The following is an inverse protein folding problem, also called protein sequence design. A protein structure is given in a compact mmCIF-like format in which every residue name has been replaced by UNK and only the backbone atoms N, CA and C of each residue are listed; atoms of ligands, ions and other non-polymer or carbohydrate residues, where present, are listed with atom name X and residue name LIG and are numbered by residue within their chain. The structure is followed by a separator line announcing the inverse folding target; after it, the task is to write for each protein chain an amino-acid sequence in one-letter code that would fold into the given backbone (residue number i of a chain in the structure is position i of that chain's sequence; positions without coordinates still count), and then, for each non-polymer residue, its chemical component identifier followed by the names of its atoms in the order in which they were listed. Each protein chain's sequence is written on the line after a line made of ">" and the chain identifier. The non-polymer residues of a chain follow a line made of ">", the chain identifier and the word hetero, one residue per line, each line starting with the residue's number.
data_IF_487822701576
#
_entry.id   IF_487822701576
#
_cell.length_a   1.000
_cell.length_b   1.000
_cell.length_c   1.000
_cell.angle_alpha   90.00
_cell.angle_beta   90.00
_cell.angle_gamma   90.00
#
_symmetry.space_group_name_H-M   'P 1'
#
loop_
_entity.id
_entity.type
_entity.pdbx_description
1 polymer ?
#
# COMPACT_ATOMS: atom_id res chain seq x y z
N UNK A 1 29.38 1.59 8.54
CA UNK A 1 28.81 2.57 8.87
C UNK A 1 27.68 3.17 8.01
N UNK A 2 28.89 3.59 7.15
CA UNK A 2 27.63 4.42 5.65
C UNK A 2 26.93 3.11 4.92
N UNK A 3 27.27 1.79 4.93
CA UNK A 3 26.80 0.53 4.16
C UNK A 3 25.15 0.63 4.93
N UNK A 4 25.00 0.94 5.72
CA UNK A 4 23.71 0.01 6.78
C UNK A 4 22.80 1.44 6.49
N UNK A 5 23.38 2.93 6.39
CA UNK A 5 22.52 3.74 6.19
C UNK A 5 21.85 4.25 4.94
N UNK A 6 23.02 3.53 3.83
CA UNK A 6 21.89 3.22 2.72
C UNK A 6 21.28 2.52 2.49
N UNK A 7 21.41 1.02 2.94
CA UNK A 7 20.73 0.37 2.80
C UNK A 7 19.41 0.33 3.69
N UNK A 8 19.01 1.33 4.51
CA UNK A 8 18.20 1.90 5.27
C UNK A 8 17.25 2.67 4.14
N UNK A 9 17.91 3.25 3.25
CA UNK A 9 17.24 4.35 2.64
C UNK A 9 17.05 3.63 1.41
N UNK A 10 17.66 2.57 0.86
CA UNK A 10 17.49 1.82 -0.39
C UNK A 10 16.11 0.91 -0.01
N UNK A 11 15.99 0.39 1.07
CA UNK A 11 14.49 -0.20 1.82
C UNK A 11 13.74 0.53 1.94
N UNK A 12 13.39 1.72 2.31
CA UNK A 12 12.81 2.83 2.38
C UNK A 12 11.98 3.17 1.06
N UNK A 13 13.15 3.12 0.03
CA UNK A 13 12.54 3.42 -1.21
C UNK A 13 11.88 1.78 -2.10
N UNK A 14 12.31 1.18 -1.68
CA UNK A 14 11.36 -0.34 -2.46
C UNK A 14 9.92 -0.21 -0.96
N UNK A 15 10.14 -0.35 -0.15
CA UNK A 15 8.77 0.02 0.83
C UNK A 15 7.94 1.07 -0.18
N UNK A 16 8.50 2.76 -0.37
CA UNK A 16 7.66 3.26 -0.81
C UNK A 16 6.94 2.66 -2.26
N UNK A 17 7.48 2.35 -3.24
CA UNK A 17 7.50 1.92 -4.56
C UNK A 17 6.48 0.65 -4.37
N UNK A 18 6.55 -0.60 -3.54
CA UNK A 18 5.50 -1.24 -3.09
C UNK A 18 3.84 -0.57 -2.69
N UNK A 19 4.20 0.39 -1.99
CA UNK A 19 2.51 0.92 -1.62
C UNK A 19 2.26 1.94 -2.52
N UNK A 20 2.95 2.63 -3.39
CA UNK A 20 2.56 3.01 -4.93
C UNK A 20 2.23 2.50 -5.90
N UNK A 21 2.64 1.24 -5.84
CA UNK A 21 2.19 0.09 -6.64
C UNK A 21 0.86 -0.62 -5.67
N UNK A 22 0.82 -0.79 -4.41
CA UNK A 22 -0.79 -1.14 -4.15
C UNK A 22 -2.09 -0.29 -4.29
N UNK A 23 -1.46 0.85 -4.27
CA UNK A 23 -2.42 1.95 -4.52
C UNK A 23 -2.81 2.23 -5.85
N UNK A 24 -2.07 2.11 -6.90
CA UNK A 24 -2.23 1.91 -8.49
C UNK A 24 -3.05 0.79 -8.38
N UNK A 25 -3.17 -0.44 -8.48
CA UNK A 25 -3.49 -1.44 -8.32
C UNK A 25 -5.11 -1.61 -7.69
N UNK A 26 -5.30 -0.70 -6.67
CA UNK A 26 -6.46 -0.46 -6.09
C UNK A 26 -7.31 0.39 -6.85
N UNK A 27 -6.58 1.34 -7.85
CA UNK A 27 -7.11 2.42 -8.64
C UNK A 27 -7.40 3.59 -7.60
N UNK A 28 -6.53 3.77 -6.61
CA UNK A 28 -6.74 4.86 -5.52
C UNK A 28 -6.00 6.05 -5.94
N UNK A 29 -6.34 7.47 -6.30
CA UNK A 29 -5.82 8.90 -6.46
C UNK A 29 -5.01 9.09 -5.12
N UNK A 30 -3.54 8.96 -4.71
CA UNK A 30 -3.06 9.30 -3.60
C UNK A 30 -1.75 10.50 -4.09
N UNK A 31 -1.58 11.15 -2.92
CA UNK A 31 -0.19 12.06 -3.00
C UNK A 31 0.50 11.33 -1.86
N UNK A 32 1.97 11.71 -2.66
CA UNK A 32 2.61 10.45 -2.08
C UNK A 32 3.87 11.82 -1.62
N UNK A 33 4.24 11.87 -0.32
CA UNK A 33 5.46 12.26 -0.04
C UNK A 33 6.39 11.46 0.99
N UNK A 34 7.67 11.85 0.27
CA UNK A 34 8.51 11.06 0.83
C UNK A 34 9.74 11.80 1.49
N UNK A 35 10.39 11.41 2.77
CA UNK A 35 11.20 11.79 3.34
C UNK A 35 11.24 13.51 3.52
N UNK A 36 10.33 13.78 3.86
CA UNK A 36 10.09 14.84 4.09
C UNK A 36 9.09 15.61 6.01
N UNK A 37 9.89 15.98 6.54
CA UNK A 37 9.54 16.50 7.86
C UNK A 37 8.79 17.50 8.20
N UNK A 38 8.01 17.65 8.22
CA UNK A 38 6.82 18.85 8.41
C UNK A 38 7.33 19.73 9.32
N UNK A 39 8.14 19.51 10.86
CA UNK A 39 8.49 20.15 11.38
C UNK A 39 9.70 19.52 12.66
N UNK A 40 10.87 20.15 12.81
CA UNK A 40 12.06 19.86 13.89
C UNK A 40 11.50 18.55 15.04
N UNK A 41 11.98 17.50 14.39
CA UNK A 41 11.89 16.57 14.98
C UNK A 41 10.75 15.59 15.06
N UNK A 42 10.24 15.94 14.01
CA UNK A 42 9.32 14.93 13.32
C UNK A 42 9.96 13.73 13.23
N UNK A 43 9.35 12.39 13.35
CA UNK A 43 9.37 11.31 13.91
C UNK A 43 8.91 10.32 12.86
N UNK A 44 7.77 10.98 11.79
CA UNK A 44 6.82 10.42 10.84
C UNK A 44 7.04 10.96 9.41
N UNK A 45 8.31 11.27 8.78
CA UNK A 45 8.60 11.64 7.79
C UNK A 45 9.17 10.60 6.93
N UNK A 46 9.35 9.45 7.00
CA UNK A 46 9.81 8.50 5.96
C UNK A 46 9.03 8.28 4.86
N UNK A 47 7.13 7.96 5.01
CA UNK A 47 6.56 8.20 3.67
C UNK A 47 5.33 8.81 4.61
N UNK A 48 4.69 9.18 3.56
CA UNK A 48 3.48 9.80 3.78
C UNK A 48 2.38 9.89 2.75
N UNK A 49 0.93 8.84 2.66
CA UNK A 49 0.48 8.95 1.78
C UNK A 49 -1.03 9.25 2.34
N UNK A 50 -1.84 10.61 1.44
CA UNK A 50 -2.92 11.26 1.62
C UNK A 50 -3.85 10.96 0.55
N UNK A 51 -5.19 10.11 1.24
CA UNK A 51 -6.61 10.39 -0.03
C UNK A 51 -7.19 11.01 0.27
N UNK A 52 -8.18 10.41 -0.37
CA UNK A 52 -9.70 11.76 -0.13
C UNK A 52 -10.06 11.49 1.45
N UNK A 53 -9.90 10.10 1.91
CA UNK A 53 -10.37 10.16 3.63
C UNK A 53 -9.50 9.87 4.61
N UNK A 54 -8.29 10.31 4.29
CA UNK A 54 -7.25 10.67 5.60
C UNK A 54 -6.22 10.34 5.06
N UNK A 55 -4.78 10.44 5.97
CA UNK A 55 -3.44 10.83 5.70
C UNK A 55 -2.84 9.41 6.62
N UNK A 56 -2.07 8.30 5.66
CA UNK A 56 -1.39 7.46 6.80
C UNK A 56 -0.15 8.01 6.60
N UNK A 57 0.42 7.97 7.44
CA UNK A 57 2.10 8.12 7.76
C UNK A 57 3.12 7.01 8.03
N UNK A 58 3.86 6.54 7.85
CA UNK A 58 5.16 5.71 8.16
C UNK A 58 6.33 6.20 9.10
N UNK A 59 6.42 5.53 9.49
CA UNK A 59 8.01 5.32 9.96
C UNK A 59 8.34 3.97 10.19
N UNK A 60 9.74 3.98 9.02
CA UNK A 60 10.82 2.89 8.67
C UNK A 60 11.82 1.97 9.11
N UNK A 61 11.66 1.32 9.84
CA UNK A 61 13.04 1.21 10.22
C UNK A 61 13.89 -0.36 9.86
N UNK A 62 14.67 -0.45 9.21
CA UNK A 62 15.03 -1.71 8.48
C UNK A 62 16.97 -1.88 8.41
N UNK A 63 17.06 -2.67 8.77
CA UNK A 63 18.65 -3.04 9.35
C UNK A 63 18.74 -4.55 8.94
N UNK A 64 19.57 -5.26 7.78
CA UNK A 64 19.46 -6.28 7.65
C UNK A 64 20.51 -6.91 9.25
N UNK A 65 21.31 -6.91 9.86
CA UNK A 65 21.62 -6.97 10.91
C UNK A 65 20.91 -7.22 12.41
N UNK A 66 19.74 -6.30 11.92
CA UNK A 66 18.74 -6.38 12.87
C UNK A 66 17.44 -7.04 12.25
N UNK A 67 17.18 -7.82 11.32
CA UNK A 67 16.12 -8.38 10.97
C UNK A 67 15.86 -9.82 11.83
N UNK A 68 17.05 -10.18 12.73
CA UNK A 68 16.50 -11.21 13.89
C UNK A 68 16.46 -10.66 14.97
N UNK A 69 16.35 -9.49 15.09
CA UNK A 69 16.03 -8.66 16.25
C UNK A 69 14.60 -8.62 16.90
N UNK A 70 14.18 -9.33 17.88
CA UNK A 70 12.66 -9.25 19.17
C UNK A 70 12.43 -7.38 19.23
N UNK A 71 10.96 -7.23 18.88
CA UNK A 71 10.67 -6.06 19.53
C UNK A 71 10.88 -5.99 21.06
N UNK A 72 11.35 -5.31 22.05
CA UNK A 72 11.38 -4.99 23.56
C UNK A 72 11.09 -4.24 23.86
N UNK A 73 10.93 -4.01 25.34
CA UNK A 73 10.68 -2.81 26.17
C UNK A 73 11.85 -1.75 25.86
N UNK A 74 12.97 -1.90 25.89
CA UNK A 74 14.16 -1.36 25.73
C UNK A 74 13.75 -0.45 24.19
N UNK A 75 13.82 -0.63 23.36
CA UNK A 75 13.44 0.07 22.00
C UNK A 75 12.12 1.19 22.27
N UNK A 76 10.77 0.61 23.00
CA UNK A 76 9.82 1.50 22.94
C UNK A 76 10.20 2.99 24.40
N UNK A 77 11.27 2.24 25.55
CA UNK A 77 11.05 2.71 26.27
C UNK A 77 12.35 4.10 26.02
N UNK A 78 13.74 3.57 25.13
CA UNK A 78 14.81 4.21 25.53
C UNK A 78 14.79 4.77 23.93
N UNK A 79 14.42 3.94 22.78
CA UNK A 79 14.47 4.21 21.39
C UNK A 79 16.38 3.40 20.92
N UNK A 80 16.85 2.92 21.70
CA UNK A 80 18.31 1.97 21.40
C UNK A 80 19.22 2.70 20.25
N UNK A 81 18.71 3.75 19.89
CA UNK A 81 19.43 4.83 18.75
C UNK A 81 18.43 4.61 17.31
N UNK A 82 17.36 3.81 17.37
CA UNK A 82 16.52 3.39 16.49
C UNK A 82 15.73 4.55 16.41
N UNK A 83 15.09 5.85 16.91
CA UNK A 83 14.07 6.56 16.79
C UNK A 83 12.64 5.68 17.28
N UNK A 84 12.73 4.75 18.20
CA UNK A 84 11.68 4.39 17.89
C UNK A 84 11.00 4.61 19.77
N UNK A 85 11.24 5.52 20.65
CA UNK A 85 10.88 5.60 21.77
C UNK A 85 9.94 6.33 21.62
N UNK A 86 8.74 5.59 22.37
CA UNK A 86 7.37 5.86 22.80
C UNK A 86 7.28 7.16 22.68
N UNK A 87 7.91 7.80 23.86
CA UNK A 87 7.80 9.35 24.31
C UNK A 87 8.02 10.43 22.95
N UNK A 88 9.17 9.36 22.57
CA UNK A 88 9.55 10.44 21.17
C UNK A 88 8.48 10.41 19.88
N UNK A 89 8.26 9.55 19.79
CA UNK A 89 7.01 9.42 18.92
C UNK A 89 5.53 10.28 19.04
N UNK A 90 5.05 10.28 20.28
CA UNK A 90 4.17 10.45 21.12
C UNK A 90 4.39 12.38 20.94
N UNK A 91 5.28 12.50 21.41
CA UNK A 91 5.76 14.16 21.23
C UNK A 91 5.68 14.84 19.80
N UNK A 92 6.28 13.93 18.83
CA UNK A 92 5.98 14.37 17.52
C UNK A 92 4.59 14.23 16.79
N UNK A 93 3.57 13.72 17.42
CA UNK A 93 2.51 13.50 17.14
C UNK A 93 1.44 14.25 17.39
N UNK A 94 1.72 14.94 19.05
CA UNK A 94 1.32 15.67 19.91
C UNK A 94 1.52 17.30 19.18
N UNK A 95 2.49 17.46 18.53
CA UNK A 95 3.20 18.50 17.85
C UNK A 95 2.04 18.54 16.31
N UNK A 96 1.88 17.50 16.11
CA UNK A 96 1.13 17.32 14.58
C UNK A 96 -0.40 17.02 14.91
N UNK A 97 -1.05 16.99 15.91
CA UNK A 97 -2.35 16.98 15.93
C UNK A 97 -2.87 18.24 16.07
N UNK A 98 -2.23 19.72 16.22
CA UNK A 98 -2.62 21.03 16.44
C UNK A 98 -3.00 20.90 14.49
N UNK A 99 -2.12 20.74 13.92
CA UNK A 99 -2.34 20.73 13.12
C UNK A 99 -3.58 20.15 11.64
N UNK A 100 -4.02 18.99 12.50
CA UNK A 100 -4.17 17.94 11.13
C UNK A 100 -5.65 16.99 11.86
N UNK A 101 -6.68 16.82 10.80
CA UNK A 101 -7.72 15.76 11.43
C UNK A 101 -7.52 14.38 10.78
N UNK A 102 -7.65 13.41 10.94
CA UNK A 102 -8.21 12.16 10.46
C UNK A 102 -6.13 11.29 9.74
N UNK A 103 -5.35 11.00 11.17
CA UNK A 103 -4.05 10.99 10.58
C UNK A 103 -4.09 9.23 11.44
N UNK A 104 -3.47 8.19 10.14
CA UNK A 104 -3.54 6.68 11.00
C UNK A 104 -1.73 7.06 10.90
N UNK A 105 -1.07 6.29 11.69
CA UNK A 105 0.65 6.51 12.05
C UNK A 105 0.83 4.76 12.19
N UNK A 106 1.45 4.57 11.01
CA UNK A 106 2.28 2.67 11.16
C UNK A 106 4.00 2.80 11.39
N UNK A 107 4.31 1.94 12.38
CA UNK A 107 5.26 2.36 13.11
C UNK A 107 5.93 0.98 12.78
N UNK A 108 6.96 0.57 11.31
CA UNK A 108 7.12 -0.35 10.37
C UNK A 108 8.81 -0.71 10.70
N UNK A 109 8.68 -2.12 11.29
CA UNK A 109 9.79 -2.58 11.81
C UNK A 109 10.24 -4.09 11.20
N UNK A 110 11.31 -4.00 10.58
CA UNK A 110 11.51 -5.25 10.44
C UNK A 110 12.05 -6.22 11.63
N UNK A 111 11.59 -6.31 12.49
CA UNK A 111 11.49 -6.71 14.03
C UNK A 111 10.80 -7.82 13.93
N UNK A 112 10.98 -8.72 14.64
CA UNK A 112 10.26 -10.41 15.16
C UNK A 112 9.53 -9.77 16.63
N UNK A 113 7.76 -10.45 16.75
CA UNK A 113 7.32 -10.19 17.91
C UNK A 113 8.22 -10.33 18.75
N UNK A 114 7.75 -9.10 19.85
CA UNK A 114 8.49 -9.19 21.48
C UNK A 114 8.23 -10.87 21.95
N UNK A 115 9.41 -11.47 22.90
CA UNK A 115 9.17 -12.83 23.47
C UNK A 115 8.25 -12.48 24.28
N UNK A 116 7.09 -13.90 24.83
CA UNK A 116 6.11 -13.44 25.76
C UNK A 116 6.64 -12.97 27.31
N UNK A 117 7.86 -13.21 27.87
CA UNK A 117 7.70 -12.79 28.52
C UNK A 117 8.83 -11.15 28.92
N UNK A 118 8.94 -10.50 27.53
CA UNK A 118 9.36 -9.07 27.70
C UNK A 118 7.97 -8.16 27.93
N UNK A 119 8.65 -7.42 29.06
CA UNK A 119 6.90 -6.39 29.60
C UNK A 119 6.27 -5.91 28.75
N UNK A 120 6.54 -5.55 27.31
CA UNK A 120 6.18 -5.21 26.47
C UNK A 120 4.89 -5.81 25.29
N UNK A 121 5.15 -7.21 25.32
CA UNK A 121 3.87 -7.83 25.02
C UNK A 121 2.44 -8.22 25.74
N UNK A 122 2.43 -7.72 26.65
CA UNK A 122 1.16 -7.59 27.56
C UNK A 122 0.53 -6.34 27.22
N UNK A 123 1.07 -5.46 26.11
CA UNK A 123 0.39 -3.72 26.05
C UNK A 123 0.15 -3.80 24.53
N UNK A 124 0.88 -4.85 23.62
CA UNK A 124 0.77 -5.22 22.10
C UNK A 124 -0.79 -6.00 22.35
N UNK A 125 -1.79 -5.49 21.30
CA UNK A 125 -2.98 -6.27 20.86
C UNK A 125 -2.78 -6.93 19.54
N UNK A 126 -2.91 -8.02 19.49
CA UNK A 126 -2.95 -8.52 17.69
C UNK A 126 -4.10 -7.73 17.03
N UNK A 127 -3.89 -7.14 15.53
CA UNK A 127 -4.68 -6.77 14.89
C UNK A 127 -4.93 -7.42 13.37
N UNK A 128 -5.78 -7.27 12.93
CA UNK A 128 -5.94 -7.50 11.71
C UNK A 128 -5.74 -5.91 10.75
N UNK A 129 -4.49 -6.02 9.79
CA UNK A 129 -3.88 -5.31 9.05
C UNK A 129 -3.81 -5.64 7.36
N UNK A 130 -4.98 -4.64 6.44
CA UNK A 130 -5.06 -5.30 5.40
C UNK A 130 -4.75 -4.18 4.20
N UNK A 131 -3.95 -3.24 4.49
CA UNK A 131 -3.82 -1.87 3.72
C UNK A 131 -2.14 -2.20 3.21
N UNK A 132 -1.00 -2.95 3.99
CA UNK A 132 0.11 -3.29 3.55
C UNK A 132 0.10 -4.47 2.68
N UNK A 133 1.05 -4.44 1.20
CA UNK A 133 1.11 -5.29 0.27
C UNK A 133 1.63 -6.45 1.05
N UNK A 134 2.18 -6.53 1.97
CA UNK A 134 3.26 -7.63 2.58
C UNK A 134 2.17 -8.62 3.84
N UNK A 135 2.90 -9.74 3.52
CA UNK A 135 2.17 -10.53 4.80
C UNK A 135 3.14 -9.91 6.12
N UNK A 136 2.62 -9.31 6.95
CA UNK A 136 2.96 -8.82 8.38
C UNK A 136 2.19 -9.15 9.07
N UNK A 137 2.92 -8.67 10.75
CA UNK A 137 1.74 -9.11 11.97
C UNK A 137 1.66 -7.64 12.24
N UNK A 138 0.74 -7.19 12.53
CA UNK A 138 0.41 -5.95 13.18
C UNK A 138 -0.51 -6.05 14.97
N UNK A 139 0.00 -4.94 15.44
CA UNK A 139 -0.38 -4.27 16.60
C UNK A 139 -1.17 -3.42 17.04
N UNK A 140 -1.85 -3.00 17.83
CA UNK A 140 -1.92 -1.67 18.33
C UNK A 140 -1.89 -1.72 19.61
N UNK A 141 -1.35 -0.46 20.15
CA UNK A 141 -0.56 -0.45 21.81
C UNK A 141 -2.04 -0.19 22.82
N UNK A 142 -2.20 -1.07 23.78
CA UNK A 142 -3.08 -1.01 24.69
C UNK A 142 -2.41 0.15 25.81
N UNK A 143 -2.87 1.68 25.36
CA UNK A 143 -2.22 2.90 26.33
C UNK A 143 -3.13 2.78 27.48
N UNK A 144 -4.43 2.00 27.76
CA UNK A 144 -5.04 2.30 28.60
C UNK A 144 -4.23 1.55 29.77
N UNK A 145 -4.22 -0.33 29.12
CA UNK A 145 -3.06 -0.58 30.40
C UNK A 145 -1.91 -0.12 30.58
N UNK A 146 -1.41 0.68 29.43
CA UNK A 146 -0.14 0.65 29.76
C UNK A 146 -0.18 2.13 31.23
N UNK A 147 -0.94 2.86 31.07
CA UNK A 147 -1.46 4.44 31.86
C UNK A 147 -2.83 4.02 32.39
N UNK A 148 -2.91 3.29 33.52
CA UNK A 148 -3.89 3.10 34.08
C UNK A 148 -4.79 4.94 35.00
N UNK A 149 -5.91 4.70 34.93
CA UNK A 149 -6.57 5.71 35.26
C UNK A 149 -5.92 7.04 36.21
N UNK A 150 -6.03 5.92 37.70
CA UNK A 150 -5.64 6.34 38.92
C UNK A 150 -3.80 6.19 39.17
N UNK A 151 -3.33 6.43 37.81
CA UNK A 151 -1.72 5.59 38.22
C UNK A 151 -0.76 7.04 37.22
N UNK A 152 0.24 7.83 37.97
CA UNK A 152 1.31 7.96 37.08
C UNK A 152 1.71 7.49 35.51
N UNK A 153 2.54 7.54 34.95
CA UNK A 153 3.01 6.96 33.47
C UNK A 153 3.87 5.73 34.15
N UNK A 154 4.13 5.08 33.66
CA UNK A 154 5.11 3.99 34.32
C UNK A 154 6.39 4.36 34.71
N UNK A 155 6.90 4.98 36.45
CA UNK A 155 8.47 5.00 36.23
C UNK A 155 9.49 5.03 35.97
N UNK A 156 9.34 3.25 35.17
CA UNK A 156 10.45 2.56 33.98
C UNK A 156 10.52 3.00 32.86
N UNK A 157 9.67 4.14 32.29
CA UNK A 157 9.41 4.38 31.27
C UNK A 157 9.86 5.78 31.03
N UNK A 158 11.43 6.03 31.10
CA UNK A 158 12.06 7.54 30.92
C UNK A 158 11.05 8.29 30.01
N UNK A 159 11.41 9.63 30.56
CA UNK A 159 10.94 10.96 29.35
C UNK A 159 8.97 11.32 29.53
N UNK A 160 8.40 10.21 30.43
CA UNK A 160 7.08 10.08 30.27
C UNK A 160 6.89 11.25 31.60
N UNK A 161 7.42 11.79 32.70
CA UNK A 161 7.15 13.28 33.23
C UNK A 161 7.85 14.70 32.87
N UNK A 162 7.90 14.24 31.68
CA UNK A 162 8.57 15.58 30.91
C UNK A 162 7.55 16.33 30.16
N UNK A 163 7.51 17.45 30.26
CA UNK A 163 6.74 18.66 29.36
C UNK A 163 6.79 18.41 27.72
N UNK A 164 5.84 18.52 26.93
CA UNK A 164 6.12 18.55 25.69
C UNK A 164 5.83 20.28 25.43
N UNK A 165 6.63 21.06 24.51
CA UNK A 165 6.72 22.44 25.09
C UNK A 165 6.39 23.20 26.50
N UNK A 166 6.83 22.84 27.46
CA UNK A 166 6.43 23.30 28.69
C UNK A 166 4.69 22.78 29.60
N UNK A 167 4.43 22.21 28.40
CA UNK A 167 2.80 22.10 28.70
C UNK A 167 3.23 19.99 29.79
N UNK A 168 2.58 19.65 30.65
CA UNK A 168 2.20 18.45 30.95
C UNK A 168 1.69 17.38 29.84
N UNK A 169 2.03 16.59 30.06
CA UNK A 169 1.57 14.67 28.84
C UNK A 169 0.44 15.02 29.40
N UNK A 170 -1.00 15.04 29.20
CA UNK A 170 -2.04 14.49 29.26
C UNK A 170 -2.41 13.37 29.00
N UNK A 171 -3.25 12.49 29.61
CA UNK A 171 -3.32 11.16 29.66
C UNK A 171 -4.29 10.90 28.22
N UNK A 172 -5.21 11.61 28.30
CA UNK A 172 -6.25 11.65 27.36
C UNK A 172 -5.46 11.76 25.99
N UNK A 173 -4.58 12.85 25.81
CA UNK A 173 -3.58 12.87 24.90
C UNK A 173 -2.55 11.73 24.12
N UNK A 174 -2.57 10.74 24.94
CA UNK A 174 -1.53 9.67 25.25
C UNK A 174 -2.25 8.58 24.63
N UNK A 175 -3.84 8.18 25.31
CA UNK A 175 -4.60 7.42 24.39
C UNK A 175 -5.32 7.53 22.93
N UNK A 176 -5.76 8.66 22.80
CA UNK A 176 -5.62 9.20 21.41
C UNK A 176 -4.59 9.07 20.56
N UNK A 177 -3.72 9.34 20.96
CA UNK A 177 -2.13 8.52 20.18
C UNK A 177 -1.64 7.35 19.80
N UNK A 178 -1.65 6.38 20.95
CA UNK A 178 -2.11 4.65 21.28
C UNK A 178 -3.42 4.63 20.14
N UNK A 179 -4.55 4.94 20.07
CA UNK A 179 -5.70 4.34 19.04
C UNK A 179 -5.27 4.89 17.98
N UNK A 180 -4.25 5.65 16.94
CA UNK A 180 -3.82 6.12 15.69
C UNK A 180 -2.25 5.20 15.70
N UNK A 181 -2.19 4.99 16.53
CA UNK A 181 -0.60 4.07 16.10
C UNK A 181 -0.77 2.82 15.81
N UNK A 182 -0.38 2.43 14.96
CA UNK A 182 -0.43 0.95 14.23
C UNK A 182 1.10 0.27 14.75
N UNK A 183 1.84 -0.84 15.08
CA UNK A 183 2.85 -1.52 15.23
C UNK A 183 3.06 -2.46 13.77
N UNK A 184 3.66 -2.81 12.85
CA UNK A 184 3.76 -3.35 11.97
C UNK A 184 5.21 -4.19 12.08
N UNK A 185 5.28 -5.45 12.17
CA UNK A 185 6.33 -6.45 12.46
C UNK A 185 6.69 -7.20 11.36
N UNK A 186 7.90 -7.85 11.47
CA UNK A 186 8.04 -8.57 10.64
C UNK A 186 7.75 -8.26 9.21
N UNK A 187 8.70 -7.23 8.89
CA UNK A 187 8.43 -6.35 7.35
C UNK A 187 9.69 -7.21 6.64
N UNK A 188 9.40 -7.35 5.25
CA UNK A 188 10.00 -8.32 4.53
C UNK A 188 11.05 -7.96 4.31
N UNK A 189 12.39 -8.82 3.95
CA UNK A 189 13.80 -8.76 3.78
C UNK A 189 13.84 -8.30 2.62
N UNK A 190 14.96 -7.48 2.42
CA UNK A 190 15.20 -6.63 1.18
C UNK A 190 16.67 -7.89 0.41
N UNK A 191 16.54 -7.92 -0.61
CA UNK A 191 18.17 -8.41 -1.04
C UNK A 191 18.38 -7.21 -1.77
N UNK A 192 18.02 -6.28 -2.23
CA UNK A 192 18.46 -4.75 -2.76
C UNK A 192 19.04 -5.44 -4.06
N UNK A 193 18.61 -5.98 -4.62
CA UNK A 193 19.03 -6.79 -5.98
C UNK A 193 18.02 -7.26 -6.64
N UNK A 194 17.77 -6.64 -8.05
CA UNK A 194 16.27 -7.75 -8.68
C UNK A 194 16.95 -8.56 -9.36
N UNK A 195 17.63 -9.35 -9.71
CA UNK A 195 18.62 -10.32 -9.86
C UNK A 195 18.37 -11.58 -9.22
N UNK A 196 18.46 -11.32 -7.80
CA UNK A 196 18.37 -12.05 -6.65
C UNK A 196 17.40 -11.71 -6.16
N UNK A 197 16.01 -11.67 -6.72
CA UNK A 197 15.01 -10.77 -5.23
C UNK A 197 14.70 -11.48 -4.04
N UNK A 198 14.89 -10.81 -2.49
CA UNK A 198 14.41 -11.14 -1.75
C UNK A 198 12.99 -10.86 -1.32
N UNK A 199 12.36 -10.73 -0.65
CA UNK A 199 10.82 -10.53 -0.25
C UNK A 199 10.34 -9.54 -0.52
N UNK A 200 11.00 -8.34 -0.32
CA UNK A 200 10.33 -7.29 -0.99
C UNK A 200 10.26 -6.75 -2.40
N UNK A 201 11.31 -7.35 -2.94
CA UNK A 201 11.51 -7.09 -4.23
C UNK A 201 10.34 -8.52 -4.98
N UNK A 202 10.15 -9.10 -4.62
CA UNK A 202 9.35 -10.33 -5.28
C UNK A 202 7.97 -9.60 -5.09
N UNK A 203 7.52 -9.26 -3.81
CA UNK A 203 6.25 -8.66 -3.82
C UNK A 203 6.33 -7.22 -4.85
N UNK A 204 7.12 -6.32 -4.79
CA UNK A 204 7.17 -5.31 -5.70
C UNK A 204 6.79 -5.85 -7.42
N UNK A 205 7.57 -7.11 -8.25
CA UNK A 205 8.22 -7.75 -9.15
C UNK A 205 6.35 -8.27 -9.23
N UNK A 206 5.80 -8.98 -8.19
CA UNK A 206 4.10 -9.40 -8.57
C UNK A 206 3.12 -8.20 -8.82
N UNK A 207 3.25 -7.57 -8.21
CA UNK A 207 2.76 -6.14 -8.02
C UNK A 207 3.09 -5.41 -9.40
N UNK A 208 3.66 -5.41 -9.78
CA UNK A 208 4.02 -4.91 -11.74
C UNK A 208 3.13 -5.73 -12.86
N UNK A 209 3.88 -7.08 -12.54
CA UNK A 209 3.10 -8.35 -13.73
C UNK A 209 1.32 -8.06 -12.91
N UNK A 210 0.86 -7.89 -11.99
CA UNK A 210 -0.38 -7.77 -11.26
C UNK A 210 -0.91 -6.48 -12.51
N UNK A 211 -0.06 -5.51 -12.72
CA UNK A 211 -0.26 -4.42 -13.33
C UNK A 211 -0.54 -4.36 -15.05
N UNK A 212 0.07 -5.71 -15.38
CA UNK A 212 0.30 -6.11 -16.71
C UNK A 212 1.72 -6.05 -17.81
N UNK A 213 2.56 -5.54 -16.38
CA UNK A 213 3.75 -5.48 -17.64
C UNK A 213 4.38 -7.22 -17.45
N UNK A 214 4.68 -6.48 -19.18
CA UNK A 214 4.94 -7.86 -19.52
C UNK A 214 4.25 -8.89 -20.36
N UNK A 215 3.04 -8.52 -20.36
CA UNK A 215 1.79 -9.08 -20.67
C UNK A 215 0.70 -7.82 -20.87
N UNK A 216 -0.37 -8.09 -22.16
CA UNK A 216 -1.68 -7.14 -22.19
C UNK A 216 -2.03 -6.67 -21.18
N UNK A 217 -2.56 -5.23 -20.48
CA UNK A 217 -2.26 -4.21 -22.04
C UNK A 217 -1.11 -3.69 -22.17
N UNK A 218 -0.09 -3.84 -21.33
CA UNK A 218 1.41 -3.24 -21.22
C UNK A 218 2.97 -4.72 -21.64
N UNK A 219 2.40 -5.03 -22.21
CA UNK A 219 3.06 -6.20 -23.19
C UNK A 219 4.72 -5.58 -23.36
N UNK A 220 4.32 -4.04 -24.30
CA UNK A 220 6.15 -3.70 -24.39
C UNK A 220 6.73 -3.61 -23.39
N UNK A 221 6.11 -3.60 -22.35
CA UNK A 221 7.18 -2.85 -20.81
C UNK A 221 7.76 -4.10 -20.26
N UNK A 222 9.15 -4.03 -19.81
CA UNK A 222 10.06 -4.99 -18.88
C UNK A 222 8.98 -4.47 -17.28
N UNK A 223 9.59 -5.54 -16.60
CA UNK A 223 9.46 -5.44 -15.43
C UNK A 223 10.91 -4.42 -14.55
N UNK A 224 11.79 -4.96 -15.07
CA UNK A 224 12.53 -4.16 -14.15
C UNK A 224 13.03 -2.81 -14.70
N UNK A 225 12.30 -2.02 -16.20
CA UNK A 225 12.84 -1.03 -16.19
C UNK A 225 11.45 -0.28 -15.59
N UNK A 226 10.32 -0.72 -14.99
CA UNK A 226 9.34 -0.17 -14.33
C UNK A 226 9.45 -0.14 -13.39
N UNK A 227 10.46 -1.34 -12.22
CA UNK A 227 10.40 -0.67 -11.13
C UNK A 227 11.55 -0.04 -10.86
N UNK A 228 12.96 -0.08 -12.31
CA UNK A 228 13.87 0.76 -11.75
C UNK A 228 13.68 2.68 -12.00
N UNK A 229 12.79 2.83 -12.98
CA UNK A 229 12.07 4.15 -13.39
C UNK A 229 10.90 4.64 -11.58
N UNK A 230 10.35 3.75 -11.61
CA UNK A 230 9.37 4.04 -10.05
C UNK A 230 10.41 4.49 -9.39
N UNK A 231 11.24 3.31 -8.82
CA UNK A 231 12.39 3.85 -7.38
C UNK A 231 13.44 4.68 -8.22
N UNK A 232 13.54 5.49 -9.30
CA UNK A 232 14.13 6.74 -9.47
C UNK A 232 13.40 7.77 -9.02
N UNK A 233 12.09 7.67 -9.68
CA UNK A 233 10.62 8.73 -8.92
C UNK A 233 10.54 9.01 -7.26
N UNK A 234 11.10 7.98 -6.93
CA UNK A 234 11.16 8.18 -5.64
C UNK A 234 12.41 8.90 -5.02
N UNK A 235 13.80 8.10 -5.32
CA UNK A 235 15.01 8.63 -5.17
C UNK A 235 14.96 10.38 -5.35
N UNK A 236 14.35 10.54 -6.79
CA UNK A 236 14.13 11.94 -6.68
C UNK A 236 13.23 12.70 -6.07
N UNK A 237 11.87 12.13 -5.84
CA UNK A 237 11.15 13.11 -5.20
C UNK A 237 12.07 13.18 -3.54
N UNK A 238 12.51 12.62 -3.08
CA UNK A 238 13.32 12.50 -1.57
C UNK A 238 14.24 13.74 -1.93
N UNK A 239 15.04 13.81 -3.05
CA UNK A 239 16.04 14.43 -3.29
C UNK A 239 15.89 16.19 -3.10
N UNK A 240 14.49 16.25 -3.78
CA UNK A 240 14.23 17.40 -4.43
C UNK A 240 12.97 18.31 -3.68
N UNK A 241 12.40 17.18 -2.61
CA UNK A 241 11.34 17.49 -1.72
C UNK A 241 9.58 17.70 -2.64
N UNK A 242 9.67 17.12 -4.00
CA UNK A 242 8.36 17.31 -4.99
C UNK A 242 7.72 16.15 -4.06
N UNK A 243 6.28 16.54 -4.81
CA UNK A 243 5.21 15.12 -4.50
C UNK A 243 4.94 14.51 -5.40
N UNK A 244 4.67 13.23 -5.20
CA UNK A 244 3.90 11.96 -6.11
C UNK A 244 2.70 12.02 -6.39
N UNK A 245 2.21 11.39 -7.45
CA UNK A 245 0.50 11.61 -7.54
C UNK A 245 0.43 10.18 -8.26
N UNK A 246 -0.06 9.04 -7.78
CA UNK A 246 -0.51 7.65 -8.76
C UNK A 246 -0.79 7.93 -9.81
N UNK A 247 -1.92 8.60 -10.33
CA UNK A 247 -2.14 8.64 -11.61
C UNK A 247 -1.32 9.31 -12.49
N UNK A 248 -0.46 10.33 -12.12
CA UNK A 248 0.83 11.20 -13.07
C UNK A 248 1.47 10.12 -13.11
N UNK A 249 2.00 9.69 -11.95
CA UNK A 249 3.20 8.22 -12.17
C UNK A 249 2.88 6.79 -13.01
N UNK A 250 1.30 6.65 -13.28
CA UNK A 250 1.20 5.59 -14.24
C UNK A 250 1.34 6.17 -15.65
N UNK A 251 0.88 7.55 -16.01
CA UNK A 251 1.29 7.84 -17.33
C UNK A 251 2.39 7.98 -17.72
N UNK A 252 3.82 8.65 -16.23
CA UNK A 252 5.16 8.65 -16.74
C UNK A 252 6.02 7.22 -16.69
N UNK A 253 5.54 6.19 -16.44
CA UNK A 253 5.74 4.87 -16.67
C UNK A 253 4.68 4.46 -17.94
N UNK A 254 4.24 5.19 -18.85
CA UNK A 254 3.63 4.41 -19.65
C UNK A 254 2.79 3.37 -19.30
N UNK A 255 2.17 2.96 -18.29
CA UNK A 255 1.31 2.02 -17.83
C UNK A 255 -0.08 2.41 -17.83
N UNK A 256 -1.01 1.51 -18.75
CA UNK A 256 -2.18 1.05 -19.08
C UNK A 256 -2.86 1.22 -17.78
N UNK A 257 -3.73 2.13 -16.99
CA UNK A 257 -4.22 2.29 -15.91
C UNK A 257 -5.72 1.22 -15.64
N UNK A 258 -6.11 1.29 -17.23
CA UNK A 258 -7.35 0.60 -17.42
C UNK A 258 -8.15 -0.88 -18.10
N UNK A 259 -7.72 -1.60 -17.37
CA UNK A 259 -8.19 -2.87 -17.70
C UNK A 259 -9.89 -3.57 -17.69
N UNK A 260 -10.50 -2.74 -17.24
CA UNK A 260 -12.15 -2.40 -16.88
C UNK A 260 -12.77 -1.20 -17.33
N UNK A 261 -12.38 -0.41 -18.55
CA UNK A 261 -12.65 0.61 -19.49
C UNK A 261 -12.33 0.52 -20.45
N UNK A 262 -11.67 -0.64 -21.02
CA UNK A 262 -12.29 -0.93 -22.53
C UNK A 262 -13.58 -0.35 -22.72
N UNK A 263 -14.55 0.42 -21.93
CA UNK A 263 -15.79 0.50 -22.47
C UNK A 263 -15.78 2.00 -23.26
N UNK A 264 -14.70 2.83 -22.87
CA UNK A 264 -13.92 3.72 -23.86
C UNK A 264 -13.31 3.05 -25.04
N UNK A 265 -14.26 2.40 -25.27
CA UNK A 265 -13.79 1.64 -27.22
C UNK A 265 -13.01 3.16 -27.52
N UNK A 266 -12.05 3.05 -27.90
CA UNK A 266 -11.05 4.06 -29.07
C UNK A 266 -12.45 4.96 -29.99
N UNK A 267 -12.75 5.92 -30.30
CA UNK A 267 -13.29 6.23 -31.39
C UNK A 267 -12.97 5.69 -32.49
N UNK A 268 -13.07 4.37 -33.34
CA UNK A 268 -13.37 3.66 -34.11
C UNK A 268 -14.10 4.75 -34.93
N UNK A 269 -13.05 5.15 -35.90
CA UNK A 269 -13.55 5.78 -37.00
C UNK A 269 -14.45 4.83 -37.47
N UNK A 270 -15.62 5.84 -37.37
CA UNK A 270 -17.26 4.57 -38.29
C UNK A 270 -16.99 3.96 -39.40
N UNK A 271 -15.49 4.27 -40.32
CA UNK A 271 -15.29 4.12 -41.46
C UNK A 271 -14.51 3.02 -41.29
N UNK A 272 -13.89 2.62 -40.12
CA UNK A 272 -12.95 1.22 -39.79
C UNK A 272 -14.09 0.33 -38.85
N UNK A 273 -15.25 0.55 -38.75
CA UNK A 273 -16.08 -0.45 -37.99
C UNK A 273 -16.09 -1.65 -38.79
N UNK A 274 -15.82 -2.70 -37.96
CA UNK A 274 -16.04 -4.08 -38.42
C UNK A 274 -16.88 -4.66 -37.79
N UNK A 275 -18.40 -4.44 -39.06
CA UNK A 275 -19.47 -4.88 -38.57
C UNK A 275 -19.80 -6.28 -38.75
N UNK A 276 -19.45 -7.13 -37.48
CA UNK A 276 -19.75 -8.53 -36.77
C UNK A 276 -21.13 -9.24 -37.17
N UNK A 277 -21.72 -8.37 -37.83
CA UNK A 277 -23.82 -9.04 -37.97
C UNK A 277 -23.87 -10.05 -37.94
N UNK A 278 -22.61 -10.75 -38.91
CA UNK A 278 -22.66 -12.70 -38.96
C UNK A 278 -22.88 -13.25 -38.04
N UNK A 279 -21.37 -13.00 -37.44
CA UNK A 279 -20.75 -13.32 -36.39
C UNK A 279 -21.97 -13.32 -35.17
N UNK A 280 -22.66 -12.04 -34.49
CA UNK A 280 -23.25 -11.80 -33.44
C UNK A 280 -24.60 -12.77 -33.80
N UNK A 281 -25.47 -12.52 -35.05
CA UNK A 281 -26.27 -13.78 -35.64
C UNK A 281 -25.97 -15.19 -35.33
N UNK A 282 -24.43 -15.92 -35.38
CA UNK A 282 -24.58 -16.86 -35.28
C UNK A 282 -24.09 -16.77 -33.57
N UNK A 283 -23.53 -16.17 -33.09
CA UNK A 283 -23.64 -16.49 -31.75
C UNK A 283 -24.67 -16.50 -30.64
N UNK A 284 -25.89 -15.71 -31.61
CA UNK A 284 -27.01 -15.55 -31.21
C UNK A 284 -27.85 -17.03 -31.06
N UNK A 285 -27.68 -17.65 -32.44
CA UNK A 285 -27.86 -19.17 -32.24
C UNK A 285 -27.46 -19.93 -32.22
N UNK A 286 -26.23 -20.03 -31.83
CA UNK A 286 -25.28 -20.97 -31.05
C UNK A 286 -25.85 -20.88 -29.47
N UNK A 287 -25.95 -19.82 -28.53
CA UNK A 287 -26.62 -19.71 -27.35
C UNK A 287 -27.56 -20.18 -27.44
N UNK A 288 -29.12 -19.84 -28.41
CA UNK A 288 -30.48 -20.54 -28.16
C UNK A 288 -30.15 -21.99 -28.39
N UNK A 289 -29.57 -22.52 -28.80
CA UNK A 289 -29.47 -24.14 -29.21
C UNK A 289 -28.69 -24.58 -27.99
N UNK A 290 -27.43 -24.25 -27.85
CA UNK A 290 -26.72 -24.80 -26.88
C UNK A 290 -26.74 -24.22 -25.28
N UNK A 291 -26.92 -23.20 -25.29
CA UNK A 291 -27.23 -22.53 -23.35
C UNK A 291 -25.93 -22.55 -23.24
N UNK A 292 -24.39 -22.45 -23.73
CA UNK A 292 -23.41 -21.81 -23.21
C UNK A 292 -22.77 -21.95 -24.58
N UNK A 293 -21.77 -21.21 -24.16
CA UNK A 293 -20.79 -21.21 -25.50
C UNK A 293 -19.24 -20.93 -25.55
N UNK A 294 -17.90 -21.24 -25.39
CA UNK A 294 -16.77 -20.74 -25.00
C UNK A 294 -16.57 -19.94 -26.44
N UNK A 295 -16.33 -18.47 -26.35
CA UNK A 295 -15.75 -18.14 -27.64
C UNK A 295 -14.13 -18.41 -27.24
N UNK A 296 -13.50 -18.81 -28.50
CA UNK A 296 -11.83 -18.87 -28.13
C UNK A 296 -11.15 -18.01 -29.67
N UNK A 297 -9.88 -17.74 -29.18
CA UNK A 297 -8.86 -17.15 -29.72
C UNK A 297 -8.22 -16.56 -29.85
N UNK A 298 -7.13 -15.66 -30.88
CA UNK A 298 -5.58 -15.00 -30.55
C UNK A 298 -6.14 -13.83 -29.88
N UNK A 299 -5.19 -13.72 -28.69
CA UNK A 299 -5.16 -12.17 -28.27
C UNK A 299 -5.29 -11.40 -29.26
N UNK A 300 -6.40 -10.13 -29.12
CA UNK A 300 -6.64 -8.98 -30.41
C UNK A 300 -8.15 -9.39 -31.11
N UNK A 301 -7.98 -10.85 -31.02
CA UNK A 301 -8.96 -11.19 -32.48
C UNK A 301 -10.31 -10.65 -32.26
N UNK A 302 -10.97 -9.29 -31.30
CA UNK A 302 -11.95 -9.07 -31.13
C UNK A 302 -13.23 -9.85 -30.44
N UNK A 303 -12.81 -10.75 -29.90
CA UNK A 303 -13.78 -11.39 -28.72
C UNK A 303 -14.74 -10.90 -27.61
N UNK A 304 -14.14 -10.02 -26.71
CA UNK A 304 -14.92 -9.05 -25.65
C UNK A 304 -15.49 -7.87 -26.72
N UNK A 305 -15.19 -7.80 -27.92
CA UNK A 305 -16.07 -7.00 -29.00
C UNK A 305 -17.06 -7.40 -29.01
N UNK A 306 -17.03 -8.65 -30.03
CA UNK A 306 -18.48 -9.56 -30.22
C UNK A 306 -19.32 -9.79 -28.94
N UNK A 307 -18.63 -10.09 -27.57
CA UNK A 307 -19.81 -10.16 -26.99
C UNK A 307 -20.60 -8.86 -26.42
N UNK A 308 -19.56 -8.18 -26.45
CA UNK A 308 -20.41 -6.43 -26.12
C UNK A 308 -21.56 -6.41 -27.04
N UNK A 309 -21.40 -6.06 -28.49
CA UNK A 309 -22.39 -5.94 -29.38
C UNK A 309 -23.18 -7.45 -29.05
N UNK A 310 -22.92 -8.33 -28.97
CA UNK A 310 -23.92 -9.30 -28.47
C UNK A 310 -25.16 -9.09 -27.33
N UNK A 311 -24.06 -8.53 -26.23
CA UNK A 311 -25.62 -8.10 -25.13
C UNK A 311 -25.62 -7.05 -25.53
N UNK A 312 -25.63 -5.60 -25.96
CA UNK A 312 -26.32 -4.55 -26.79
C UNK A 312 -27.70 -4.92 -27.40
N UNK A 313 -27.17 -5.98 -28.42
CA UNK A 313 -28.30 -6.78 -29.41
C UNK A 313 -29.32 -7.03 -28.05
N UNK A 314 -28.99 -8.42 -27.51
CA UNK A 314 -30.38 -9.01 -26.38
C UNK A 314 -30.38 -7.73 -25.61
N UNK A 315 -30.00 -7.04 -25.08
CA UNK A 315 -30.65 -5.73 -23.93
C UNK A 315 -31.58 -5.07 -24.75
N UNK A 316 -31.35 -4.35 -25.92
CA UNK A 316 -32.73 -3.92 -26.59
C UNK A 316 -33.96 -5.20 -26.94
N UNK A 317 -33.56 -6.52 -26.87
CA UNK A 317 -34.71 -7.45 -26.68
C UNK A 317 -35.28 -7.49 -25.73
N UNK A 318 -34.96 -6.39 -24.85
CA UNK A 318 -35.86 -6.60 -23.27
C UNK A 318 -35.02 -7.68 -22.65
N UNK A 319 -34.39 -8.32 -23.01
CA UNK A 319 -33.71 -9.96 -22.08
C UNK A 319 -32.53 -9.23 -20.93
N UNK A 320 -32.82 -9.69 -19.89
CA UNK A 320 -31.71 -9.85 -18.80
C UNK A 320 -31.02 -10.33 -18.83
N UNK A 321 -29.37 -9.29 -19.01
CA UNK A 321 -28.25 -9.65 -18.90
C UNK A 321 -27.44 -9.52 -17.70
N UNK A 322 -26.48 -10.75 -17.27
CA UNK A 322 -25.94 -10.59 -16.00
C UNK A 322 -23.83 -10.42 -16.46
N UNK A 323 -23.82 -9.29 -16.86
CA UNK A 323 -22.35 -9.43 -17.06
C UNK A 323 -21.06 -9.50 -15.84
N UNK A 324 -20.53 -10.84 -15.97
CA UNK A 324 -19.69 -10.83 -15.27
C UNK A 324 -18.36 -11.07 -15.82
N UNK A 325 -17.30 -9.88 -15.72
CA UNK A 325 -15.94 -9.53 -15.71
C UNK A 325 -15.17 -10.69 -14.99
N UNK A 326 -14.57 -11.72 -15.62
CA UNK A 326 -13.88 -12.45 -14.46
C UNK A 326 -12.41 -11.94 -13.66
N UNK A 327 -12.18 -11.23 -14.24
CA UNK A 327 -10.24 -10.32 -13.57
C UNK A 327 -11.33 -9.44 -12.65
N UNK A 328 -12.26 -8.95 -12.90
CA UNK A 328 -13.07 -8.02 -12.03
C UNK A 328 -13.74 -8.84 -10.55
N UNK A 329 -14.34 -9.86 -11.09
CA UNK A 329 -14.95 -10.81 -10.06
C UNK A 329 -14.06 -11.34 -9.11
N UNK A 330 -12.35 -11.90 -9.64
CA UNK A 330 -11.71 -12.62 -8.51
C UNK A 330 -11.23 -11.70 -7.21
N UNK A 331 -11.22 -10.68 -7.50
CA UNK A 331 -11.10 -9.42 -6.48
C UNK A 331 -12.04 -8.99 -5.50
N UNK A 332 -13.72 -9.42 -5.57
CA UNK A 332 -14.38 -9.37 -5.29
C UNK A 332 -14.95 -10.32 -4.48
N UNK A 333 -14.60 -11.70 -4.80
CA UNK A 333 -14.77 -12.91 -4.59
C UNK A 333 -14.20 -13.49 -2.93
N UNK A 334 -12.87 -12.42 -2.30
CA UNK A 334 -12.40 -12.47 -1.61
C UNK A 334 -12.81 -11.37 -0.56
N UNK A 335 -13.87 -11.12 -0.35
CA UNK A 335 -14.64 -9.49 0.31
C UNK A 335 -16.28 -10.29 0.64
N UNK A 336 -16.65 -11.59 0.56
CA UNK A 336 -17.81 -12.27 0.36
C UNK A 336 -17.54 -13.31 1.70
N UNK A 337 -16.62 -13.83 2.02
CA UNK A 337 -16.14 -14.47 3.07
C UNK A 337 -16.10 -14.24 4.52
#
# INVERSE_FOLDING_TARGET
>A
MQSAIHEGYEYQDYFSVSIILQLMLQRKDAEIIVDRKDFNGDKFDDLKVKLSNGITEFQIKYSDEESSHNLTKSDLSNGNGHDTALYDLFASWKTRKESKNNTEIKLCLAWGRPADDDPIAKFLKPIQEHTMPFSTVAYSFDGAAFWPAEDTPPKTWKKFNLKIKSEPIEREDFLAFCNELTFILEMPKASLDLKKPGDIENVIIQQVEKLGVGIYPNDNLRVEDVIGKLAMEVKHSRAIGNKLYTNVLMGRLGLIADYGKFDQRFPVDSAHQIILSDEIERLHQVIRDSKQVIISGNPGSGKSWLVDEYIDKIKKENSKVIHYNCFQSLQDINSLE
#
